data_IF_435095316923
#
_entry.id   IF_435095316923
#
_cell.length_a   1.000
_cell.length_b   1.000
_cell.length_c   1.000
_cell.angle_alpha   90.00
_cell.angle_beta   90.00
_cell.angle_gamma   90.00
#
_symmetry.space_group_name_H-M   'P 1'
#
loop_
_entity.id
_entity.type
_entity.pdbx_description
1 polymer ?
#
# COMPACT_ATOMS: atom_id res chain seq x y z
N UNK A 1 7.38 -4.29 -48.62
CA UNK A 1 7.50 -3.01 -48.44
C UNK A 1 6.27 -2.50 -49.87
N UNK A 2 6.33 -2.74 -50.41
CA UNK A 2 4.91 -1.81 -51.12
C UNK A 2 3.21 -2.48 -50.71
N UNK A 3 3.51 -3.56 -50.01
CA UNK A 3 2.18 -3.74 -49.67
C UNK A 3 1.65 -2.70 -48.59
N UNK A 4 2.69 -2.86 -47.50
CA UNK A 4 2.70 -1.95 -46.74
C UNK A 4 2.21 -0.46 -46.54
N UNK A 5 2.86 -0.19 -47.98
CA UNK A 5 2.18 1.32 -48.22
C UNK A 5 0.91 0.99 -49.39
N UNK A 6 0.80 0.81 -49.97
CA UNK A 6 -0.44 0.60 -50.22
C UNK A 6 -1.70 0.23 -49.52
N UNK A 7 -1.75 -0.81 -48.44
CA UNK A 7 -2.36 -0.88 -47.27
C UNK A 7 -2.61 0.89 -46.31
N UNK A 8 -1.84 1.16 -46.64
CA UNK A 8 -1.80 2.43 -45.22
C UNK A 8 -2.51 4.10 -46.27
N UNK A 9 -1.98 3.73 -47.32
CA UNK A 9 -3.05 4.86 -48.20
C UNK A 9 -4.33 4.59 -48.70
N UNK A 10 -4.81 3.18 -48.68
CA UNK A 10 -5.64 3.01 -48.91
C UNK A 10 -6.50 3.24 -47.80
N UNK A 11 -6.52 2.93 -46.10
CA UNK A 11 -6.80 2.95 -44.68
C UNK A 11 -6.75 4.76 -44.76
N UNK A 12 -5.87 5.23 -45.27
CA UNK A 12 -6.11 7.04 -45.07
C UNK A 12 -7.16 7.57 -46.16
N UNK A 13 -6.95 6.47 -47.14
CA UNK A 13 -8.38 7.13 -48.24
C UNK A 13 -9.78 7.20 -47.46
N UNK A 14 -10.00 6.10 -47.14
CA UNK A 14 -11.22 5.60 -46.51
C UNK A 14 -11.61 6.51 -45.49
N UNK A 15 -10.46 6.67 -44.44
CA UNK A 15 -10.85 6.98 -43.25
C UNK A 15 -11.04 8.86 -43.52
N UNK A 16 -10.33 9.54 -44.54
CA UNK A 16 -10.68 11.02 -45.19
C UNK A 16 -11.89 10.88 -45.20
N UNK A 17 -12.34 9.76 -46.12
CA UNK A 17 -13.82 9.95 -46.96
C UNK A 17 -14.56 9.66 -45.95
N UNK A 18 -14.87 8.81 -44.68
CA UNK A 18 -15.55 8.43 -43.64
C UNK A 18 -15.70 9.28 -42.41
N UNK A 19 -14.61 10.35 -42.53
CA UNK A 19 -14.95 11.32 -41.38
C UNK A 19 -15.64 11.33 -39.98
N UNK A 20 -16.84 11.56 -40.82
CA UNK A 20 -18.45 11.61 -39.48
C UNK A 20 -18.33 10.08 -38.84
N UNK A 21 -17.84 8.84 -39.58
CA UNK A 21 -18.05 7.41 -39.12
C UNK A 21 -16.63 7.39 -37.78
N UNK A 22 -15.76 8.09 -38.29
CA UNK A 22 -14.38 7.71 -37.27
C UNK A 22 -14.54 8.82 -36.17
N UNK A 23 -15.08 10.30 -36.10
CA UNK A 23 -15.15 11.18 -35.16
C UNK A 23 -16.24 10.15 -34.42
N UNK A 24 -17.61 9.71 -35.11
CA UNK A 24 -18.62 9.00 -34.28
C UNK A 24 -17.84 7.96 -33.17
N UNK A 25 -17.21 6.95 -33.72
CA UNK A 25 -16.24 5.95 -32.72
C UNK A 25 -15.54 6.37 -31.92
N UNK A 26 -14.56 7.75 -32.23
CA UNK A 26 -13.78 7.95 -31.07
C UNK A 26 -14.88 8.65 -29.95
N UNK A 27 -15.79 9.62 -30.38
CA UNK A 27 -16.50 10.08 -29.44
C UNK A 27 -17.71 9.45 -28.51
N UNK A 28 -17.68 7.91 -29.04
CA UNK A 28 -18.35 6.71 -28.40
C UNK A 28 -17.88 6.07 -27.22
N UNK A 29 -16.34 5.89 -27.72
CA UNK A 29 -15.84 4.91 -27.20
C UNK A 29 -15.52 6.07 -25.86
N UNK A 30 -14.71 7.38 -26.46
CA UNK A 30 -14.46 8.01 -25.01
C UNK A 30 -15.53 8.63 -24.38
N UNK A 31 -16.91 8.46 -24.29
CA UNK A 31 -17.89 8.52 -23.70
C UNK A 31 -18.30 7.82 -22.92
N UNK A 32 -18.02 6.18 -23.47
CA UNK A 32 -18.37 4.41 -23.05
C UNK A 32 -17.01 4.89 -22.01
N UNK A 33 -15.86 5.04 -22.25
CA UNK A 33 -14.76 5.13 -21.04
C UNK A 33 -14.60 6.10 -19.92
N UNK A 34 -15.14 7.63 -19.93
CA UNK A 34 -16.14 8.28 -19.22
C UNK A 34 -16.35 8.05 -18.18
N UNK A 35 -17.85 7.17 -18.89
CA UNK A 35 -18.77 6.65 -18.37
C UNK A 35 -18.42 5.59 -17.30
N UNK A 36 -17.85 5.15 -17.54
CA UNK A 36 -17.22 3.54 -17.18
C UNK A 36 -16.29 4.42 -15.88
N UNK A 37 -15.55 5.05 -16.38
CA UNK A 37 -14.91 5.84 -15.29
C UNK A 37 -15.64 7.19 -14.34
N UNK A 38 -16.74 7.61 -14.43
CA UNK A 38 -17.76 8.12 -13.81
C UNK A 38 -18.59 6.76 -12.96
N UNK A 39 -18.97 5.96 -13.64
CA UNK A 39 -19.84 4.76 -12.70
C UNK A 39 -19.07 3.89 -11.59
N UNK A 40 -17.44 3.93 -12.00
CA UNK A 40 -16.78 2.77 -11.27
C UNK A 40 -16.65 4.21 -9.74
N UNK A 41 -17.19 4.94 -9.63
CA UNK A 41 -17.40 5.98 -8.26
C UNK A 41 -18.69 5.31 -7.82
N UNK A 42 -19.74 5.20 -8.25
CA UNK A 42 -21.09 4.36 -7.58
C UNK A 42 -21.54 3.40 -6.78
N UNK A 43 -20.76 2.07 -6.69
CA UNK A 43 -20.52 1.09 -6.35
C UNK A 43 -19.11 0.47 -5.74
N UNK A 44 -18.68 1.31 -4.81
CA UNK A 44 -17.62 0.26 -3.46
C UNK A 44 -18.42 -1.28 -3.47
N UNK A 45 -19.72 -0.96 -3.22
CA UNK A 45 -20.34 -1.97 -2.67
C UNK A 45 -19.90 -2.32 -1.33
N UNK A 46 -20.22 -0.92 -0.55
CA UNK A 46 -20.81 -0.68 0.77
C UNK A 46 -21.49 -1.68 1.61
N UNK A 47 -20.98 -3.06 2.44
CA UNK A 47 -21.81 -3.74 3.01
C UNK A 47 -22.50 -2.75 4.32
N UNK A 48 -23.33 -3.34 4.81
CA UNK A 48 -24.73 -3.04 5.48
C UNK A 48 -23.36 -3.22 7.02
N UNK A 49 -23.33 -2.78 7.73
CA UNK A 49 -22.94 -2.31 9.14
C UNK A 49 -23.53 -1.81 10.19
N UNK A 50 -23.80 -2.19 11.70
CA UNK A 50 -24.17 -1.49 12.93
C UNK A 50 -24.09 -0.10 12.86
N UNK A 51 -24.82 0.69 13.31
CA UNK A 51 -24.53 1.96 13.30
C UNK A 51 -22.98 2.37 13.96
N UNK A 52 -22.62 2.92 13.60
CA UNK A 52 -21.07 3.89 13.96
C UNK A 52 -19.71 2.82 14.17
N UNK A 53 -19.87 1.56 13.43
CA UNK A 53 -19.38 0.55 13.33
C UNK A 53 -18.45 0.81 11.57
N UNK A 54 -17.46 0.79 11.79
CA UNK A 54 -16.12 0.98 10.91
C UNK A 54 -16.32 -0.62 10.29
N UNK A 55 -16.41 -0.33 9.27
CA UNK A 55 -15.83 -1.59 7.90
C UNK A 55 -14.80 -1.08 7.52
N UNK A 56 -14.08 -2.50 8.02
CA UNK A 56 -12.26 -2.53 7.15
C UNK A 56 -12.39 -3.58 6.54
N UNK A 57 -12.23 -2.67 5.06
CA UNK A 57 -12.06 -3.77 4.04
C UNK A 57 -10.41 -3.76 3.26
N UNK A 58 -10.11 -5.15 3.41
CA UNK A 58 -8.54 -5.36 3.36
C UNK A 58 -8.56 -7.03 2.69
N UNK A 59 -7.34 -7.27 2.47
CA UNK A 59 -7.23 -9.09 2.00
C UNK A 59 -7.19 -10.11 3.20
N UNK A 60 -8.03 -11.16 2.67
CA UNK A 60 -7.56 -11.96 3.74
C UNK A 60 -6.31 -12.25 4.63
N UNK A 61 -6.26 -12.92 5.44
CA UNK A 61 -5.24 -13.01 6.50
C UNK A 61 -4.22 -13.76 6.04
N UNK A 62 -2.62 -14.09 6.08
CA UNK A 62 -2.02 -14.54 5.64
C UNK A 62 -1.72 -15.57 6.90
N UNK A 63 -1.21 -16.49 6.29
CA UNK A 63 -0.41 -17.65 7.56
C UNK A 63 0.22 -17.18 8.44
N UNK A 64 1.30 -16.14 8.48
CA UNK A 64 2.04 -15.34 9.28
C UNK A 64 1.36 -14.30 9.43
N UNK A 65 0.92 -13.66 9.01
CA UNK A 65 0.65 -12.54 9.12
C UNK A 65 -0.97 -11.51 9.15
N UNK A 66 -1.83 -10.56 9.67
CA UNK A 66 -3.18 -10.56 9.54
C UNK A 66 -3.27 -9.95 8.65
N UNK A 67 -2.22 -9.26 7.70
CA UNK A 67 -2.43 -9.22 6.05
C UNK A 67 -1.60 -9.12 5.09
N UNK A 68 -1.02 -9.27 4.39
CA UNK A 68 0.09 -9.42 3.46
C UNK A 68 0.26 -7.49 2.97
N UNK A 69 -0.17 -7.01 3.38
CA UNK A 69 -0.50 -5.30 3.61
C UNK A 69 -0.18 -4.62 4.16
N UNK A 70 1.29 -4.09 5.23
CA UNK A 70 0.79 -3.41 5.94
C UNK A 70 0.04 -2.01 6.29
N UNK A 71 0.17 -1.37 5.46
CA UNK A 71 -1.03 -0.39 5.53
C UNK A 71 -2.61 -1.16 6.25
N UNK A 72 -3.47 -2.12 5.71
CA UNK A 72 -4.18 -3.18 6.57
C UNK A 72 -3.52 -2.90 7.94
N UNK A 73 -2.61 -3.68 8.20
CA UNK A 73 -2.70 -3.96 9.73
C UNK A 73 -2.59 -2.71 10.41
N UNK A 74 -1.33 -1.49 10.12
CA UNK A 74 -1.45 -0.19 10.56
C UNK A 74 -3.09 0.67 10.63
N UNK A 75 -4.01 0.55 9.95
CA UNK A 75 -4.96 0.79 10.36
C UNK A 75 -6.01 0.10 11.08
N UNK A 76 -6.12 -1.65 11.20
CA UNK A 76 -6.47 -2.00 12.11
C UNK A 76 -5.90 -1.99 13.74
N UNK A 77 -4.65 -2.22 13.60
CA UNK A 77 -4.40 -1.51 15.11
C UNK A 77 -4.33 -0.37 15.35
N UNK A 78 -4.35 0.88 14.48
CA UNK A 78 -5.36 2.03 15.07
C UNK A 78 -6.68 1.78 15.45
N UNK A 79 -7.88 1.08 14.89
CA UNK A 79 -8.77 1.23 15.18
C UNK A 79 -8.85 0.49 16.75
N UNK A 80 -8.09 -0.51 17.00
CA UNK A 80 -8.02 -1.40 17.76
C UNK A 80 -7.15 -0.39 19.21
N UNK A 81 -6.01 0.48 19.13
CA UNK A 81 -5.90 0.88 20.21
C UNK A 81 -6.93 2.50 20.27
N UNK A 82 -7.69 2.99 19.31
CA UNK A 82 -8.31 3.99 19.62
C UNK A 82 -9.66 3.27 20.12
N UNK A 83 -9.83 2.30 20.01
CA UNK A 83 -11.19 1.69 20.65
C UNK A 83 -12.29 1.78 19.80
N UNK A 84 -12.24 2.14 18.57
CA UNK A 84 -13.06 2.33 17.55
C UNK A 84 -13.32 1.03 17.13
N UNK A 85 -15.20 0.52 17.28
CA UNK A 85 -15.45 -0.62 16.90
C UNK A 85 -15.44 -0.94 15.17
N UNK A 86 -15.21 -2.04 14.60
CA UNK A 86 -14.86 -2.47 13.40
C UNK A 86 -15.10 -3.66 13.20
N UNK A 87 -15.61 -3.96 12.05
CA UNK A 87 -15.68 -5.32 10.89
C UNK A 87 -14.76 -5.63 10.39
N UNK A 88 -14.23 -6.78 10.00
CA UNK A 88 -13.37 -7.04 8.40
C UNK A 88 -14.02 -7.15 7.35
N UNK A 89 -14.41 -6.77 6.06
CA UNK A 89 -14.69 -7.55 5.11
C UNK A 89 -13.45 -7.68 4.50
N UNK A 90 -13.38 -8.97 3.80
CA UNK A 90 -12.27 -9.78 3.18
C UNK A 90 -12.51 -9.88 1.79
N UNK A 91 -13.72 -9.69 1.03
CA UNK A 91 -14.17 -9.58 0.06
C UNK A 91 -13.46 -9.19 -1.50
N UNK A 92 -12.45 -8.37 -1.21
CA UNK A 92 -11.44 -7.95 -1.95
C UNK A 92 -11.77 -7.32 -2.81
N UNK A 93 -12.96 -6.05 -2.82
CA UNK A 93 -13.32 -5.27 -3.44
C UNK A 93 -12.55 -4.19 -3.53
N UNK A 94 -11.67 -3.25 -4.29
CA UNK A 94 -10.47 -2.63 -4.29
C UNK A 94 -11.87 -0.98 -3.87
N UNK A 95 -10.93 -0.32 -3.28
CA UNK A 95 -11.26 1.07 -3.21
C UNK A 95 -11.42 1.88 -4.47
N UNK A 96 -11.67 3.32 -4.46
CA UNK A 96 -12.01 4.00 -5.57
C UNK A 96 -10.63 4.37 -6.04
N UNK A 97 -9.10 4.09 -5.27
CA UNK A 97 -8.18 4.24 -5.56
C UNK A 97 -7.29 2.90 -6.30
N UNK A 98 -8.44 2.04 -6.21
CA UNK A 98 -7.90 0.83 -6.91
C UNK A 98 -6.67 -0.19 -5.61
N UNK A 99 -6.76 0.26 -4.09
CA UNK A 99 -5.88 -0.32 -3.22
C UNK A 99 -6.36 -0.31 -2.05
N UNK A 100 -5.99 -1.00 -0.79
CA UNK A 100 -6.52 -1.79 -0.30
C UNK A 100 -5.13 -1.21 1.21
N UNK A 101 -5.46 -1.00 2.39
CA UNK A 101 -7.16 -1.17 3.00
C UNK A 101 -7.92 0.48 2.34
N UNK A 102 -9.00 -0.02 2.60
CA UNK A 102 -10.16 1.47 3.22
C UNK A 102 -11.40 1.13 3.81
N UNK A 103 -11.91 2.13 4.25
CA UNK A 103 -13.35 1.59 5.48
C UNK A 103 -14.31 2.21 4.39
N UNK A 104 -15.51 1.86 5.34
CA UNK A 104 -16.51 2.66 5.46
C UNK A 104 -17.35 2.83 6.69
N UNK A 105 -17.52 4.09 7.07
CA UNK A 105 -18.36 4.26 8.15
C UNK A 105 -19.66 5.24 7.81
N UNK A 106 -20.49 4.88 8.26
CA UNK A 106 -21.99 5.24 8.22
C UNK A 106 -22.10 5.79 7.02
N UNK A 107 -22.11 4.70 5.76
CA UNK A 107 -22.27 4.80 4.45
C UNK A 107 -21.56 5.30 3.66
N UNK A 108 -20.41 6.46 3.84
CA UNK A 108 -18.95 7.67 3.91
C UNK A 108 -17.81 6.42 3.20
N UNK A 109 -17.08 6.22 2.13
CA UNK A 109 -15.91 4.99 2.31
C UNK A 109 -15.08 6.41 1.99
N UNK A 110 -13.81 5.40 2.63
CA UNK A 110 -12.16 6.43 2.43
C UNK A 110 -11.59 5.71 2.02
N UNK A 111 -11.08 5.95 1.15
CA UNK A 111 -9.32 4.79 0.77
C UNK A 111 -8.52 5.69 1.09
N UNK A 112 -7.23 4.69 1.45
CA UNK A 112 -5.59 4.76 1.90
C UNK A 112 -5.88 5.00 3.15
N UNK A 113 -5.06 4.35 4.17
CA UNK A 113 -5.06 4.28 5.46
C UNK A 113 -4.77 5.56 6.89
N UNK A 114 -3.72 6.38 5.56
CA UNK A 114 -3.86 7.24 6.41
C UNK A 114 -4.99 8.33 6.65
N UNK A 115 -5.21 8.87 5.44
CA UNK A 115 -6.65 9.71 4.79
C UNK A 115 -7.80 8.69 5.81
N UNK A 116 -7.62 7.49 5.87
CA UNK A 116 -8.89 7.05 7.12
C UNK A 116 -8.99 7.34 8.40
N UNK A 117 -7.73 7.20 8.56
CA UNK A 117 -7.29 7.53 10.23
C UNK A 117 -7.49 9.08 10.08
N UNK A 118 -7.32 10.08 9.41
CA UNK A 118 -7.51 11.30 9.86
C UNK A 118 -9.12 11.40 9.78
N UNK A 119 -9.66 10.92 8.94
CA UNK A 119 -11.23 10.90 8.76
C UNK A 119 -11.89 10.74 9.77
N UNK A 120 -11.40 9.53 10.74
CA UNK A 120 -12.05 9.05 11.56
C UNK A 120 -11.73 9.90 13.28
N UNK A 121 -10.68 10.46 13.10
CA UNK A 121 -9.88 11.59 14.09
C UNK A 121 -11.17 12.41 13.96
N UNK A 122 -11.43 13.52 12.85
CA UNK A 122 -12.09 14.11 12.60
C UNK A 122 -13.63 14.08 12.95
N UNK A 123 -14.24 13.02 12.74
CA UNK A 123 -15.13 11.98 12.86
C UNK A 123 -15.88 12.01 14.54
N UNK A 124 -15.20 11.26 14.97
CA UNK A 124 -14.96 10.91 16.06
C UNK A 124 -14.38 11.71 17.28
N UNK A 125 -13.54 13.03 17.35
CA UNK A 125 -12.99 13.30 18.20
C UNK A 125 -11.60 12.85 18.74
N UNK A 126 -11.11 11.65 17.94
CA UNK A 126 -10.27 10.73 18.69
C UNK A 126 -9.12 11.54 17.79
N UNK A 127 -7.86 11.35 18.53
CA UNK A 127 -6.09 11.72 18.03
C UNK A 127 -5.54 11.24 19.40
N UNK A 128 -4.87 9.73 18.86
CA UNK A 128 -3.87 8.91 19.74
C UNK A 128 -2.49 9.83 19.90
N UNK A 129 -2.28 11.04 19.12
CA UNK A 129 -1.09 11.71 19.23
C UNK A 129 -1.54 13.28 20.36
N UNK A 130 -2.63 13.03 20.85
CA UNK A 130 -3.49 14.20 22.00
C UNK A 130 -2.21 15.04 22.93
N UNK A 131 -1.26 14.03 23.49
CA UNK A 131 -0.47 14.09 24.27
C UNK A 131 1.17 14.82 23.49
N UNK A 132 0.93 15.00 22.52
CA UNK A 132 2.37 15.39 22.13
C UNK A 132 2.58 16.99 21.51
N UNK A 133 3.85 17.70 22.15
CA UNK A 133 4.08 18.30 21.65
C UNK A 133 3.70 18.77 20.06
N UNK A 134 4.03 20.22 19.41
CA UNK A 134 4.06 20.37 17.78
C UNK A 134 5.49 20.08 17.50
N UNK A 135 6.44 20.02 18.51
CA UNK A 135 7.45 18.85 17.68
C UNK A 135 7.81 17.65 17.59
N UNK A 136 7.01 17.35 18.33
CA UNK A 136 6.76 15.71 18.66
C UNK A 136 6.03 15.00 17.82
N UNK A 137 4.97 16.05 17.07
CA UNK A 137 4.21 15.51 16.02
C UNK A 137 4.69 15.60 15.14
N UNK A 138 5.66 16.71 14.55
CA UNK A 138 6.03 16.56 13.36
C UNK A 138 7.61 15.64 13.32
N UNK A 139 8.00 15.16 14.58
CA UNK A 139 9.08 14.16 14.59
C UNK A 139 8.34 13.13 14.32
N UNK A 140 7.33 12.58 15.14
CA UNK A 140 6.03 11.38 14.73
C UNK A 140 5.88 11.19 12.88
N UNK A 141 5.46 12.83 12.61
CA UNK A 141 5.13 12.44 11.37
C UNK A 141 6.21 12.08 10.36
N UNK A 142 7.42 12.65 10.95
CA UNK A 142 8.33 12.16 10.29
C UNK A 142 8.64 10.83 9.52
N UNK A 143 8.83 10.51 11.04
CA UNK A 143 9.22 8.42 10.94
C UNK A 143 7.74 8.01 10.51
N UNK A 144 6.55 8.34 10.54
CA UNK A 144 5.72 7.42 10.07
C UNK A 144 5.86 7.67 8.28
N UNK A 145 6.07 8.76 7.42
CA UNK A 145 6.48 9.17 6.89
C UNK A 145 7.42 8.34 6.04
N UNK A 146 8.98 7.99 6.61
CA UNK A 146 9.66 7.37 6.16
C UNK A 146 9.61 5.87 6.34
N UNK A 147 8.39 5.10 7.56
CA UNK A 147 8.10 3.89 7.56
C UNK A 147 7.48 3.60 6.15
N UNK A 148 5.96 4.51 6.09
CA UNK A 148 4.92 4.37 5.12
C UNK A 148 5.55 4.45 3.96
N UNK A 149 6.52 5.40 3.31
CA UNK A 149 7.49 5.94 2.05
C UNK A 149 8.40 4.42 1.57
N UNK A 150 9.52 5.72 2.35
CA UNK A 150 11.00 4.73 2.28
C UNK A 150 10.80 3.38 2.75
N UNK A 151 10.62 2.66 3.90
CA UNK A 151 10.98 1.31 4.16
C UNK A 151 9.73 0.34 3.78
N UNK A 152 8.48 1.09 2.83
CA UNK A 152 7.62 0.41 2.34
C UNK A 152 8.25 -0.21 1.08
N UNK A 153 8.81 1.02 0.49
CA UNK A 153 9.10 0.18 -0.68
C UNK A 153 10.38 -0.74 -0.78
N UNK A 154 11.29 -0.80 0.08
CA UNK A 154 12.50 -1.40 0.10
C UNK A 154 11.67 -3.11 0.74
N UNK A 155 10.83 -3.09 1.43
CA UNK A 155 9.76 -4.35 1.69
C UNK A 155 9.36 -5.01 0.34
N UNK A 156 8.70 -3.92 -0.08
CA UNK A 156 7.80 -4.25 -1.91
C UNK A 156 9.35 -4.95 -2.45
N UNK A 157 10.56 -4.51 -2.57
CA UNK A 157 11.47 -5.06 -2.97
C UNK A 157 11.94 -6.17 -2.76
N UNK A 158 11.96 -6.80 -1.55
CA UNK A 158 12.59 -7.81 -1.07
C UNK A 158 11.50 -9.06 -0.82
N UNK A 159 9.82 -8.77 -1.04
CA UNK A 159 9.14 -9.51 -0.62
C UNK A 159 9.06 -10.06 -2.99
N UNK A 160 9.18 -9.69 -3.54
CA UNK A 160 8.49 -9.70 -4.97
C UNK A 160 9.34 -9.93 -6.35
N UNK A 161 10.71 -8.91 -5.64
CA UNK A 161 11.81 -9.17 -6.62
C UNK A 161 12.93 -9.97 -6.27
N UNK A 162 13.33 -9.94 -4.70
CA UNK A 162 14.56 -10.56 -4.21
C UNK A 162 14.35 -11.71 -4.55
N UNK A 163 14.48 -12.91 -4.92
CA UNK A 163 14.85 -14.00 -5.74
C UNK A 163 14.57 -15.11 -4.54
N UNK A 164 15.64 -14.79 -3.59
CA UNK A 164 15.47 -15.95 -2.13
C UNK A 164 13.98 -15.49 -1.23
N UNK A 165 13.81 -14.34 -1.38
CA UNK A 165 12.26 -13.92 -0.60
C UNK A 165 10.46 -13.84 -1.36
N UNK A 166 10.84 -14.53 -2.75
CA UNK A 166 9.78 -14.15 -3.23
C UNK A 166 8.77 -15.29 -3.27
N UNK A 167 9.04 -16.51 -2.52
CA UNK A 167 8.92 -17.83 -1.51
C UNK A 167 7.85 -17.73 -0.46
N UNK A 168 8.02 -16.56 0.27
CA UNK A 168 7.87 -16.35 2.02
C UNK A 168 6.43 -16.36 2.13
N UNK A 169 5.70 -15.94 1.17
CA UNK A 169 4.31 -15.42 1.48
C UNK A 169 3.55 -15.95 1.55
N UNK A 170 4.04 -17.55 1.24
CA UNK A 170 3.41 -18.58 1.37
C UNK A 170 1.66 -18.64 1.16
N UNK A 171 1.59 -18.41 -0.32
CA UNK A 171 0.49 -18.19 -1.01
C UNK A 171 0.92 -19.06 -2.62
N UNK A 172 0.03 -19.62 -2.16
CA UNK A 172 0.12 -20.65 -3.72
C UNK A 172 -0.86 -20.20 -5.11
N UNK A 173 -0.15 -19.57 -5.44
CA UNK A 173 -0.12 -18.62 -6.47
C UNK A 173 -0.03 -19.02 -7.54
N UNK A 174 -0.97 -19.46 -9.07
CA UNK A 174 -0.35 -19.95 -10.35
C UNK A 174 0.77 -18.77 -11.01
N UNK A 175 1.81 -19.43 -11.61
CA UNK A 175 2.51 -18.98 -11.94
C UNK A 175 2.67 -18.03 -12.72
N UNK A 176 1.58 -17.96 -13.73
CA UNK A 176 1.61 -16.79 -14.84
C UNK A 176 0.74 -15.32 -13.92
N UNK A 177 0.14 -15.85 -12.82
CA UNK A 177 -0.55 -14.51 -11.91
C UNK A 177 1.30 -13.75 -11.10
N UNK A 178 1.53 -14.46 -10.65
CA UNK A 178 3.16 -14.39 -10.00
C UNK A 178 4.11 -13.82 -10.65
N UNK A 179 4.36 -13.90 -12.26
CA UNK A 179 4.58 -13.41 -13.16
C UNK A 179 4.01 -12.12 -13.42
N UNK A 180 2.80 -12.08 -13.52
CA UNK A 180 2.26 -10.49 -13.62
C UNK A 180 2.53 -9.21 -12.28
N UNK A 181 2.47 -9.97 -11.07
CA UNK A 181 2.74 -9.05 -10.22
C UNK A 181 4.13 -8.56 -10.00
N UNK A 182 5.19 -10.10 -10.50
CA UNK A 182 6.36 -9.11 -10.06
C UNK A 182 6.61 -8.35 -11.53
N UNK A 183 5.99 -8.53 -12.44
CA UNK A 183 6.49 -7.56 -13.83
C UNK A 183 5.29 -5.86 -13.26
N UNK A 184 4.73 -6.13 -12.64
CA UNK A 184 3.76 -4.62 -12.05
C UNK A 184 4.65 -4.20 -10.94
N UNK A 185 5.38 -4.84 -9.76
CA UNK A 185 5.82 -4.34 -8.67
C UNK A 185 7.36 -3.77 -9.53
N UNK A 186 7.95 -4.35 -9.99
CA UNK A 186 9.25 -4.04 -11.11
C UNK A 186 8.67 -2.79 -11.38
N UNK A 187 7.43 -2.37 -12.09
CA UNK A 187 7.70 -1.26 -13.11
C UNK A 187 7.40 -0.22 -11.80
N UNK A 188 6.29 -0.53 -10.82
CA UNK A 188 5.71 0.95 -9.61
C UNK A 188 7.17 0.92 -8.57
N UNK A 189 8.03 -0.24 -8.61
CA UNK A 189 9.49 0.44 -7.91
C UNK A 189 10.72 1.29 -8.62
N UNK A 190 10.40 0.89 -9.87
CA UNK A 190 11.26 2.12 -10.86
C UNK A 190 11.01 3.24 -11.24
N UNK A 191 9.18 3.53 -10.99
CA UNK A 191 8.81 4.71 -11.16
C UNK A 191 8.94 4.94 -10.48
N UNK A 192 8.74 5.19 -8.59
CA UNK A 192 8.77 5.70 -7.33
C UNK A 192 10.13 6.06 -6.99
N UNK A 193 11.08 4.91 -7.57
CA UNK A 193 12.57 5.43 -7.49
C UNK A 193 13.50 4.20 -6.87
N UNK A 194 13.45 3.64 -6.19
CA UNK A 194 13.63 2.22 -5.19
C UNK A 194 14.17 1.43 -6.17
N UNK A 195 13.44 0.85 -7.31
CA UNK A 195 13.52 0.11 -7.88
C UNK A 195 14.89 0.46 -9.07
N UNK A 196 15.60 1.56 -9.03
CA UNK A 196 16.80 1.87 -9.64
C UNK A 196 17.64 2.02 -8.71
N UNK A 197 17.87 1.23 -7.77
CA UNK A 197 19.24 0.83 -7.04
C UNK A 197 19.13 -0.47 -7.05
N UNK A 198 20.81 -1.08 -6.56
CA UNK A 198 21.24 -2.42 -6.60
C UNK A 198 20.47 -2.75 -5.25
N UNK A 199 20.88 -4.50 -5.17
CA UNK A 199 20.20 -4.95 -4.20
C UNK A 199 20.33 -5.04 -2.65
N UNK A 200 22.16 -4.35 -2.94
CA UNK A 200 22.79 -3.53 -1.75
C UNK A 200 22.46 -2.49 -1.11
N UNK A 201 22.21 -2.12 -2.08
CA UNK A 201 22.04 -0.15 -1.68
C UNK A 201 20.76 -0.35 -1.01
N UNK A 202 19.71 -0.78 -1.65
CA UNK A 202 17.98 -1.54 -1.00
C UNK A 202 18.53 -2.01 0.23
N UNK A 203 18.97 -2.53 0.64
CA UNK A 203 19.13 -3.23 1.58
C UNK A 203 19.53 -2.40 3.03
N UNK A 204 20.95 -1.61 2.71
CA UNK A 204 21.41 -0.63 3.24
C UNK A 204 19.93 0.81 3.41
N UNK A 205 19.95 1.11 2.73
CA UNK A 205 18.61 1.98 2.94
C UNK A 205 17.56 1.09 3.72
N UNK A 206 17.04 0.14 3.96
CA UNK A 206 16.21 -0.52 4.62
C UNK A 206 16.96 -0.64 6.23
N UNK A 207 18.18 -0.81 6.37
CA UNK A 207 18.91 -0.88 7.78
C UNK A 207 18.91 0.78 8.15
N UNK A 208 19.07 1.47 7.19
CA UNK A 208 19.29 2.92 7.75
C UNK A 208 18.07 3.37 8.07
N UNK A 209 16.99 2.64 7.97
CA UNK A 209 15.31 3.38 8.30
C UNK A 209 14.96 2.45 9.74
N UNK A 210 15.63 0.87 9.70
CA UNK A 210 15.35 0.64 10.88
C UNK A 210 16.29 0.82 11.92
N UNK A 211 17.43 1.49 11.91
CA UNK A 211 18.49 2.08 12.22
C UNK A 211 17.95 3.34 13.26
N UNK A 212 17.15 4.10 12.39
CA UNK A 212 16.60 5.02 13.04
C UNK A 212 15.74 4.99 13.57
N UNK A 213 14.45 3.59 13.24
CA UNK A 213 13.46 3.40 14.64
C UNK A 213 13.62 2.86 15.44
N UNK A 214 14.95 2.44 15.44
CA UNK A 214 15.72 1.66 17.00
C UNK A 214 16.29 2.57 17.78
N UNK A 215 17.02 3.69 17.21
CA UNK A 215 17.65 5.02 17.91
C UNK A 215 15.95 5.54 18.19
N UNK A 216 15.33 5.62 17.64
CA UNK A 216 13.67 6.33 18.30
C UNK A 216 13.12 5.69 19.04
N UNK A 217 13.39 4.72 19.58
CA UNK A 217 12.91 3.89 20.17
C UNK A 217 13.45 4.25 21.53
N UNK A 218 14.72 3.73 21.19
CA UNK A 218 15.72 3.33 22.31
C UNK A 218 15.40 2.60 23.50
N UNK A 219 15.03 3.08 24.84
CA UNK A 219 14.47 2.78 26.43
C UNK A 219 12.78 2.87 26.17
N UNK A 220 12.12 3.65 25.61
CA UNK A 220 11.15 3.87 25.47
C UNK A 220 10.63 2.72 25.49
N UNK A 221 8.67 3.00 26.19
CA UNK A 221 7.98 1.50 25.50
C UNK A 221 7.58 1.79 24.52
N UNK A 222 7.14 2.84 23.68
CA UNK A 222 6.64 3.35 22.15
C UNK A 222 7.66 4.50 21.80
N UNK A 223 7.49 4.56 20.47
CA UNK A 223 8.31 5.48 20.00
C UNK A 223 8.33 7.08 20.00
N UNK A 224 7.40 7.61 20.66
CA UNK A 224 7.11 9.00 21.06
C UNK A 224 6.87 8.99 23.04
N UNK A 225 7.20 7.69 23.79
CA UNK A 225 6.96 7.72 24.93
C UNK A 225 6.68 6.46 25.44
N UNK A 226 5.91 6.40 26.48
CA UNK A 226 5.17 6.10 27.33
C UNK A 226 3.83 5.33 26.88
N UNK A 227 3.39 5.75 26.08
CA UNK A 227 1.90 5.75 25.73
C UNK A 227 1.89 5.50 23.79
N UNK A 228 1.12 4.73 23.43
CA UNK A 228 1.33 4.29 21.81
C UNK A 228 0.54 5.82 21.21
N UNK A 229 1.11 6.24 19.59
CA UNK A 229 0.95 7.18 19.47
C UNK A 229 0.20 5.98 17.28
N UNK A 230 -0.03 7.29 16.73
CA UNK A 230 0.00 6.73 15.75
C UNK A 230 0.80 5.77 14.53
N UNK A 231 2.52 6.55 14.77
CA UNK A 231 3.61 6.39 14.25
C UNK A 231 3.88 4.94 14.98
N UNK A 232 3.45 3.98 15.73
CA UNK A 232 3.44 2.93 16.32
C UNK A 232 2.80 2.16 15.63
N UNK A 233 1.69 2.45 15.36
CA UNK A 233 0.47 1.75 14.15
C UNK A 233 1.36 1.78 13.02
N UNK A 234 2.24 2.63 12.59
CA UNK A 234 2.93 2.64 11.25
C UNK A 234 3.91 1.50 11.48
N UNK A 235 4.80 1.49 12.54
CA UNK A 235 5.99 1.07 12.53
C UNK A 235 5.89 -0.28 12.64
N UNK A 236 4.77 -0.90 14.02
CA UNK A 236 4.23 -2.17 14.11
C UNK A 236 4.13 -2.96 13.04
N UNK A 237 3.08 -2.03 11.70
CA UNK A 237 2.67 -2.94 10.53
C UNK A 237 3.75 -3.10 9.84
N UNK A 238 4.44 -1.99 9.38
CA UNK A 238 5.71 -2.46 8.78
C UNK A 238 7.10 -3.69 9.41
N UNK A 239 7.42 -3.32 10.77
CA UNK A 239 8.06 -4.44 11.18
C UNK A 239 7.49 -5.74 11.07
N UNK A 240 5.60 -6.18 11.50
CA UNK A 240 5.30 -7.34 11.60
C UNK A 240 5.33 -7.83 9.64
N UNK A 241 5.30 -6.95 8.87
CA UNK A 241 5.54 -7.68 7.64
C UNK A 241 7.14 -7.87 7.47
N UNK A 242 7.85 -7.45 7.84
CA UNK A 242 9.44 -7.69 7.54
C UNK A 242 9.22 -9.18 8.20
N UNK A 243 9.48 -9.08 9.22
CA UNK A 243 9.91 -10.46 10.14
C UNK A 243 8.43 -11.13 9.73
N UNK A 244 7.77 -11.92 9.09
CA UNK A 244 6.73 -12.65 8.71
C UNK A 244 6.84 -12.80 7.17
N UNK A 245 7.82 -11.77 6.72
CA UNK A 245 7.74 -12.00 5.08
C UNK A 245 9.46 -12.68 4.97
N UNK A 246 9.95 -12.56 5.61
CA UNK A 246 11.36 -12.83 5.57
C UNK A 246 12.18 -14.06 6.61
N UNK A 247 12.14 -15.31 6.39
CA UNK A 247 12.90 -15.97 7.06
C UNK A 247 13.95 -15.88 6.89
N UNK A 248 15.02 -15.74 7.58
CA UNK A 248 16.61 -16.10 8.07
C UNK A 248 17.77 -15.03 7.22
N UNK A 249 17.30 -14.42 5.81
CA UNK A 249 18.39 -13.77 4.90
C UNK A 249 18.87 -12.53 5.06
N UNK A 250 17.45 -12.15 5.61
CA UNK A 250 16.90 -10.47 5.60
C UNK A 250 16.98 -10.02 7.24
N UNK A 251 16.22 -10.74 8.03
CA UNK A 251 15.47 -10.17 8.94
C UNK A 251 16.56 -11.08 10.58
N UNK A 252 17.28 -12.35 10.21
CA UNK A 252 18.22 -12.99 11.29
C UNK A 252 19.13 -11.63 11.60
N UNK A 253 19.67 -11.57 10.60
CA UNK A 253 20.48 -10.21 11.33
C UNK A 253 19.91 -9.05 12.14
N UNK A 254 18.69 -8.53 11.28
CA UNK A 254 18.31 -7.66 12.35
C UNK A 254 17.47 -8.04 13.37
N UNK A 255 17.34 -8.91 13.69
CA UNK A 255 16.38 -9.38 14.76
C UNK A 255 17.33 -9.83 15.73
N UNK A 256 18.75 -10.61 15.61
CA UNK A 256 19.56 -11.13 16.42
C UNK A 256 20.23 -9.94 17.39
N UNK A 257 20.15 -8.32 16.97
CA UNK A 257 20.72 -7.67 17.37
C UNK A 257 22.40 -7.33 16.90
N UNK A 258 22.94 -8.32 15.51
CA UNK A 258 23.88 -7.94 14.94
C UNK A 258 23.74 -6.72 14.52
N UNK A 259 23.86 -5.74 15.01
CA UNK A 259 24.46 -4.81 14.56
C UNK A 259 26.02 -4.80 13.13
N UNK A 260 25.81 -4.69 12.48
CA UNK A 260 26.38 -5.46 11.32
C UNK A 260 27.61 -4.72 11.07
N UNK A 261 28.85 -5.48 11.52
CA UNK A 261 29.78 -4.82 11.92
C UNK A 261 30.66 -4.77 10.56
N UNK A 262 30.93 -3.51 10.30
CA UNK A 262 31.45 -2.57 9.23
C UNK A 262 32.78 -3.42 9.53
N UNK A 263 33.37 -4.03 8.44
CA UNK A 263 34.11 -4.21 7.71
C UNK A 263 34.46 -3.76 6.84
#
# INVERSE_FOLDING_TARGET
MQFVQHATETVTAWVCKHTYVTTGVVAITTAHVLYKLANRKKGLGIIDAPPNTVVLYQLPRAPFTPSLTPFAVKLETYLRLAKIPYQNDHNTKESSKGKFPWISYNGEAVADSQLSIDYLNSKLGIDLNKNLTDAERAQAHAFRVMVDENLYWSLVYFRWIYEKCAYSVGLVVPWYIMFMIKKNAKKQLHAQGMGRHTTEEIKQKMLQDLEALSAQLGNKQYMMGDSPTEVDCSAFAMLSCLVFSFHDDITSGIVKGEAYNKH
#
